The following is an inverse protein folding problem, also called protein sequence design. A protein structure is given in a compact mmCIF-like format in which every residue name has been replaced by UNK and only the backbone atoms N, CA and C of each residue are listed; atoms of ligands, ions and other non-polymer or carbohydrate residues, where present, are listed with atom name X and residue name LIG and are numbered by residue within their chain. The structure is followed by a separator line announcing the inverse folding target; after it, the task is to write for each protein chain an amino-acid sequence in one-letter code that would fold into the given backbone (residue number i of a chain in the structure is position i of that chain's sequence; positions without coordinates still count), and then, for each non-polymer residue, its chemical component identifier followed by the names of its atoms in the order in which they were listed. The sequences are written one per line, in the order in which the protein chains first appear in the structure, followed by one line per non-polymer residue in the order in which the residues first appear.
data_IF_048146966548
#
_entry.id   IF_048146966548
#
_cell.length_a   1.000
_cell.length_b   1.000
_cell.length_c   1.000
_cell.angle_alpha   90.00
_cell.angle_beta   90.00
_cell.angle_gamma   90.00
#
_symmetry.space_group_name_H-M   'P 1'
#
loop_
_entity.id
_entity.type
_entity.pdbx_description
1 polymer ?
#
# COMPACT_ATOMS: atom_id res chain seq x y z
N UNK A 1 -8.96 -5.64 -3.35
CA UNK A 1 -8.41 -4.54 -2.64
C UNK A 1 -8.71 -3.18 -2.83
N UNK A 2 -8.98 -2.37 -2.03
CA UNK A 2 -9.59 -1.18 -0.96
C UNK A 2 -8.25 -0.80 -0.36
N UNK A 3 -8.59 0.59 -0.37
CA UNK A 3 -7.41 1.72 -0.35
C UNK A 3 -8.42 2.85 0.89
N UNK A 4 -8.27 2.98 1.69
CA UNK A 4 -8.90 4.06 2.44
C UNK A 4 -7.82 5.37 2.28
N UNK A 5 -8.43 6.79 2.31
CA UNK A 5 -8.22 7.79 2.26
C UNK A 5 -7.65 8.26 3.29
N UNK A 6 -8.27 7.90 4.55
CA UNK A 6 -8.11 8.22 5.93
C UNK A 6 -8.23 7.63 7.35
N UNK A 7 -8.21 7.59 8.19
CA UNK A 7 -8.61 6.96 9.28
C UNK A 7 -10.49 6.58 9.71
N UNK A 8 -11.19 7.56 9.08
CA UNK A 8 -12.26 7.19 9.39
C UNK A 8 -12.88 6.80 8.26
N UNK A 9 -12.20 6.49 7.04
CA UNK A 9 -12.44 5.20 6.23
C UNK A 9 -11.85 4.13 6.44
N UNK A 10 -11.01 4.18 6.84
CA UNK A 10 -9.86 2.46 7.49
C UNK A 10 -11.17 1.86 8.18
N UNK A 11 -11.46 2.83 9.03
CA UNK A 11 -12.40 1.76 9.68
C UNK A 11 -13.90 1.68 9.11
N UNK A 12 -14.37 2.49 8.66
CA UNK A 12 -15.60 1.91 7.67
C UNK A 12 -14.97 0.86 6.21
N UNK A 13 -14.16 1.04 5.65
CA UNK A 13 -13.81 -0.45 4.91
C UNK A 13 -13.28 -1.28 5.73
N UNK A 14 -12.52 -1.28 6.79
CA UNK A 14 -12.99 -2.94 7.03
C UNK A 14 -13.85 -3.27 8.08
N UNK A 15 -14.88 -2.64 8.02
CA UNK A 15 -16.47 -3.25 8.10
C UNK A 15 -16.72 -3.68 7.17
N UNK A 16 -16.67 -2.60 6.04
CA UNK A 16 -17.08 -3.17 4.59
C UNK A 16 -16.18 -4.47 3.93
N UNK A 17 -15.36 -4.83 4.75
CA UNK A 17 -14.32 -6.24 4.05
C UNK A 17 -14.80 -7.25 4.47
N UNK A 18 -15.46 -7.16 6.14
CA UNK A 18 -16.30 -8.60 6.24
C UNK A 18 -16.98 -8.89 5.68
N UNK A 19 -18.61 -8.16 5.33
CA UNK A 19 -19.37 -7.90 4.57
C UNK A 19 -19.06 -8.65 3.49
N UNK A 20 -18.08 -7.81 2.26
CA UNK A 20 -18.06 -8.48 0.65
C UNK A 20 -17.16 -9.61 0.87
N UNK A 21 -16.06 -9.68 2.04
CA UNK A 21 -15.78 -11.27 2.34
C UNK A 21 -16.46 -12.61 1.81
N UNK A 22 -17.72 -12.23 3.32
CA UNK A 22 -18.61 -13.31 3.25
C UNK A 22 -19.40 -13.24 2.20
N UNK A 23 -20.33 -12.28 1.56
CA UNK A 23 -20.56 -12.29 0.22
C UNK A 23 -20.61 -12.63 -0.73
N UNK A 24 -19.14 -12.54 -0.98
CA UNK A 24 -18.27 -13.52 -2.44
C UNK A 24 -17.33 -14.08 -2.04
N UNK A 25 -17.18 -14.80 -0.99
CA UNK A 25 -16.50 -15.93 -0.44
C UNK A 25 -14.69 -15.75 -0.90
N UNK A 26 -14.45 -14.28 -0.60
CA UNK A 26 -13.09 -13.92 -1.06
C UNK A 26 -12.61 -13.08 0.49
N UNK A 27 -10.85 -13.37 0.15
CA UNK A 27 -10.86 -12.73 1.30
C UNK A 27 -10.68 -10.87 0.83
N UNK A 28 -10.45 -9.92 1.62
CA UNK A 28 -10.10 -8.40 1.10
C UNK A 28 -8.50 -8.18 1.65
N UNK A 29 -8.47 -7.51 1.27
CA UNK A 29 -7.17 -6.95 1.02
C UNK A 29 -7.32 -5.50 1.47
N UNK A 30 -7.17 -4.91 2.41
CA UNK A 30 -7.14 -3.35 3.13
C UNK A 30 -5.55 -3.16 2.83
N UNK A 31 -5.40 -1.86 1.80
CA UNK A 31 -3.73 -1.49 1.89
C UNK A 31 -4.64 -0.57 1.96
N UNK A 32 -3.29 -0.01 3.08
CA UNK A 32 -3.20 1.16 3.33
C UNK A 32 -1.58 1.80 3.39
N UNK A 33 -1.41 3.11 3.12
CA UNK A 33 -0.08 3.64 2.84
C UNK A 33 0.27 4.40 4.06
N UNK A 34 1.70 4.30 4.19
CA UNK A 34 2.06 5.03 5.57
C UNK A 34 1.79 6.47 5.82
N UNK A 35 1.13 7.16 5.46
CA UNK A 35 0.29 8.26 5.86
C UNK A 35 -0.80 8.65 5.94
N UNK A 36 -1.45 6.78 5.77
CA UNK A 36 -2.75 7.25 6.52
C UNK A 36 -2.40 6.42 7.64
N UNK A 37 -1.92 5.22 7.87
CA UNK A 37 -1.13 4.87 9.17
C UNK A 37 -0.50 5.46 10.44
N UNK A 38 0.21 6.75 10.15
CA UNK A 38 0.34 7.49 10.84
C UNK A 38 -0.29 8.86 10.92
N UNK A 39 -1.57 9.04 10.21
CA UNK A 39 -2.58 10.09 10.82
C UNK A 39 -3.18 9.64 11.52
N UNK A 40 -3.90 10.82 12.08
CA UNK A 40 -4.71 11.03 13.07
C UNK A 40 -6.64 11.82 12.39
N UNK A 41 -7.37 11.43 12.26
CA UNK A 41 -8.61 11.93 11.94
C UNK A 41 -9.91 11.40 13.05
N UNK A 42 -10.66 12.51 12.50
CA UNK A 42 -11.97 12.12 14.07
C UNK A 42 -12.86 10.81 13.45
N UNK A 43 -13.26 10.02 14.26
CA UNK A 43 -13.53 8.87 14.01
C UNK A 43 -15.00 8.73 14.95
N UNK A 44 -16.00 8.19 14.22
CA UNK A 44 -17.37 7.74 15.28
C UNK A 44 -17.40 6.59 15.72
N UNK A 45 -17.09 6.08 16.83
CA UNK A 45 -17.21 4.70 17.12
C UNK A 45 -18.79 4.32 16.87
N UNK A 46 -19.11 2.95 16.69
CA UNK A 46 -20.57 2.75 16.48
C UNK A 46 -20.28 1.27 17.32
N UNK A 47 -21.97 1.16 17.91
CA UNK A 47 -21.85 -0.13 18.59
C UNK A 47 -21.49 -1.58 18.15
N UNK A 48 -20.62 -2.34 18.94
CA UNK A 48 -20.66 -3.89 18.22
C UNK A 48 -22.21 -4.33 17.84
N UNK A 49 -21.62 -4.78 16.68
CA UNK A 49 -23.29 -6.00 15.84
C UNK A 49 -22.52 -6.97 16.77
N UNK A 50 -23.28 -7.95 17.25
CA UNK A 50 -23.42 -8.96 17.04
C UNK A 50 -23.84 -10.25 15.91
N UNK A 51 -23.21 -10.81 15.96
CA UNK A 51 -23.03 -11.61 14.64
C UNK A 51 -23.15 -13.28 15.28
N UNK A 52 -23.98 -14.16 14.76
CA UNK A 52 -24.44 -15.37 14.86
C UNK A 52 -23.47 -16.41 14.20
N UNK A 53 -22.02 -17.02 15.10
CA UNK A 53 -21.45 -17.40 14.36
C UNK A 53 -21.94 -18.79 13.38
N UNK A 54 -21.18 -19.07 12.01
CA UNK A 54 -21.75 -19.77 11.38
C UNK A 54 -20.70 -21.06 11.72
N UNK A 55 -21.99 -22.42 12.16
CA UNK A 55 -20.73 -23.74 12.51
C UNK A 55 -19.82 -23.87 11.18
N UNK A 56 -18.54 -24.27 11.55
CA UNK A 56 -17.44 -25.23 10.74
C UNK A 56 -18.10 -26.54 9.99
N UNK A 57 -18.53 -26.16 8.35
CA UNK A 57 -18.29 -27.30 7.95
C UNK A 57 -17.04 -27.72 7.29
N UNK A 58 -16.81 -29.39 7.37
CA UNK A 58 -15.56 -29.64 6.42
C UNK A 58 -15.73 -29.63 5.00
N UNK A 59 -14.70 -28.88 4.14
CA UNK A 59 -15.20 -28.36 2.54
C UNK A 59 -13.49 -29.08 2.25
N UNK A 60 -13.48 -30.35 2.01
CA UNK A 60 -12.19 -30.48 1.41
C UNK A 60 -11.84 -29.49 0.16
N UNK A 61 -12.98 -29.84 -1.04
CA UNK A 61 -12.70 -29.41 -2.44
C UNK A 61 -12.53 -27.89 -2.41
N UNK A 62 -12.80 -27.31 -1.07
CA UNK A 62 -13.04 -25.70 -1.53
C UNK A 62 -11.61 -25.31 -0.37
N UNK A 63 -11.27 -26.27 0.46
CA UNK A 63 -9.99 -25.39 1.72
C UNK A 63 -8.97 -26.19 1.33
N UNK A 64 -8.51 -27.48 1.05
CA UNK A 64 -7.64 -28.21 -0.02
C UNK A 64 -7.17 -28.40 -1.13
N UNK A 65 -6.23 -27.59 -2.17
CA UNK A 65 -5.92 -26.86 -3.18
C UNK A 65 -5.29 -27.98 -4.04
N UNK A 66 -6.01 -29.61 -3.94
CA UNK A 66 -5.32 -30.58 -5.17
C UNK A 66 -5.64 -30.14 -6.52
N UNK A 67 -4.64 -30.39 -7.32
CA UNK A 67 -4.83 -30.00 -8.56
C UNK A 67 -6.01 -30.06 -9.17
N UNK A 68 -6.92 -31.29 -8.63
CA UNK A 68 -8.23 -31.29 -8.59
C UNK A 68 -9.41 -30.63 -8.77
N UNK A 69 -9.02 -30.08 -7.37
CA UNK A 69 -9.66 -29.01 -6.33
C UNK A 69 -9.48 -27.93 -7.11
N UNK A 70 -8.25 -27.26 -7.33
CA UNK A 70 -8.07 -25.65 -8.17
C UNK A 70 -8.59 -25.90 -9.80
N UNK A 71 -8.38 -26.69 -10.23
CA UNK A 71 -9.33 -26.81 -11.95
C UNK A 71 -10.73 -26.67 -11.76
N UNK A 72 -11.40 -27.53 -10.72
CA UNK A 72 -12.14 -26.83 -10.35
C UNK A 72 -13.15 -25.41 -9.85
N UNK A 73 -11.97 -24.99 -8.96
CA UNK A 73 -12.07 -23.84 -8.31
C UNK A 73 -12.19 -23.06 -9.54
N UNK A 74 -11.33 -22.51 -10.24
CA UNK A 74 -10.98 -21.96 -11.31
C UNK A 74 -12.22 -21.33 -11.73
N UNK A 75 -13.49 -21.58 -12.63
CA UNK A 75 -14.02 -21.06 -13.07
C UNK A 75 -14.83 -20.32 -12.07
N UNK A 76 -15.38 -20.79 -10.56
CA UNK A 76 -15.65 -20.00 -9.81
C UNK A 76 -15.02 -18.58 -9.27
N UNK A 77 -13.93 -18.68 -9.12
CA UNK A 77 -13.11 -17.86 -8.98
C UNK A 77 -13.28 -16.38 -9.57
N UNK A 78 -13.31 -17.05 -11.38
CA UNK A 78 -13.28 -15.94 -12.53
C UNK A 78 -14.68 -15.38 -12.42
N UNK A 79 -15.72 -16.19 -12.25
CA UNK A 79 -17.12 -15.92 -11.99
C UNK A 79 -17.32 -14.68 -10.59
N UNK A 80 -16.93 -15.18 -9.51
CA UNK A 80 -16.71 -14.05 -8.40
C UNK A 80 -16.21 -12.76 -8.61
N UNK A 81 -14.77 -12.76 -9.82
CA UNK A 81 -14.37 -11.46 -10.20
C UNK A 81 -14.89 -10.84 -10.78
N UNK A 82 -15.91 -11.05 -11.81
CA UNK A 82 -16.84 -10.63 -12.58
C UNK A 82 -18.04 -9.87 -11.85
N UNK A 83 -18.15 -11.04 -10.81
CA UNK A 83 -19.57 -10.39 -9.99
C UNK A 83 -18.82 -9.17 -8.80
N UNK A 84 -17.91 -9.61 -8.87
CA UNK A 84 -16.93 -8.30 -7.71
C UNK A 84 -16.64 -7.01 -8.04
N UNK A 85 -16.92 -6.79 -9.62
CA UNK A 85 -16.94 -6.05 -10.78
C UNK A 85 -17.53 -5.67 -11.22
N UNK A 86 -18.60 -5.59 -10.74
CA UNK A 86 -20.13 -5.25 -11.19
C UNK A 86 -20.90 -5.13 -10.09
N UNK A 87 -20.03 -5.72 -8.75
CA UNK A 87 -20.92 -4.76 -7.56
C UNK A 87 -19.90 -3.56 -7.60
N UNK A 88 -18.07 -3.65 -7.52
CA UNK A 88 -17.68 -2.06 -7.50
C UNK A 88 -18.55 -0.69 -8.49
N UNK A 89 -19.21 -1.31 -9.44
CA UNK A 89 -19.91 -0.12 -10.26
C UNK A 89 -20.98 1.01 -9.11
N UNK A 90 -21.61 0.04 -8.69
CA UNK A 90 -22.60 0.62 -7.62
C UNK A 90 -21.74 0.65 -6.05
N UNK A 91 -20.97 0.44 -5.53
CA UNK A 91 -20.43 0.52 -4.13
C UNK A 91 -20.16 2.47 -3.97
N UNK A 92 -20.65 2.29 -2.77
CA UNK A 92 -20.69 4.04 -2.06
C UNK A 92 -19.13 4.13 -2.25
N UNK A 93 -17.96 3.13 -1.98
CA UNK A 93 -16.04 3.46 -1.48
C UNK A 93 -16.26 3.83 -3.42
N UNK A 94 -16.81 3.67 -4.17
CA UNK A 94 -16.56 4.27 -5.42
C UNK A 94 -16.93 5.47 -6.23
N UNK A 95 -16.71 6.93 -5.64
CA UNK A 95 -17.78 7.81 -5.64
C UNK A 95 -17.07 8.79 -6.80
N UNK A 96 -19.09 9.35 -7.54
CA UNK A 96 -18.41 10.50 -8.38
C UNK A 96 -18.92 11.88 -7.55
N UNK A 97 -18.17 12.76 -7.70
CA UNK A 97 -18.26 14.37 -6.58
C UNK A 97 -17.85 15.12 -7.81
N UNK A 98 -19.09 15.72 -8.32
CA UNK A 98 -18.87 16.97 -9.34
C UNK A 98 -18.31 17.96 -9.29
N UNK A 99 -17.95 18.99 -10.06
CA UNK A 99 -17.10 19.92 -10.05
C UNK A 99 -17.61 21.10 -10.99
N UNK A 100 -17.17 22.09 -10.68
CA UNK A 100 -17.81 23.34 -11.24
C UNK A 100 -17.23 23.42 -12.54
N UNK A 101 -15.91 22.93 -13.34
CA UNK A 101 -15.10 23.04 -14.65
C UNK A 101 -14.78 21.54 -14.93
N UNK A 102 -15.62 21.10 -15.71
CA UNK A 102 -15.52 20.04 -16.83
C UNK A 102 -14.21 19.78 -17.65
N UNK A 103 -13.96 20.85 -17.60
CA UNK A 103 -12.61 21.17 -18.66
C UNK A 103 -11.13 19.71 -17.95
N UNK A 104 -11.11 19.37 -16.81
CA UNK A 104 -10.24 18.56 -15.98
C UNK A 104 -11.37 17.49 -15.31
N UNK A 105 -10.96 16.38 -15.44
CA UNK A 105 -11.75 15.09 -14.65
C UNK A 105 -10.43 14.60 -13.70
N UNK A 106 -10.71 14.64 -12.67
CA UNK A 106 -9.76 13.65 -11.75
C UNK A 106 -9.80 12.74 -10.94
N UNK A 107 -8.87 11.27 -11.20
CA UNK A 107 -9.05 10.07 -11.00
C UNK A 107 -8.08 9.62 -9.54
N UNK A 108 -8.25 9.61 -8.35
CA UNK A 108 -7.94 9.18 -7.07
C UNK A 108 -8.30 8.57 -6.31
N UNK A 109 -7.52 7.41 -5.50
CA UNK A 109 -7.25 6.46 -4.47
C UNK A 109 -6.49 7.35 -3.02
N UNK A 110 -7.09 6.07 -1.91
CA UNK A 110 -5.59 6.38 -0.69
C UNK A 110 -5.49 8.00 -0.39
N UNK A 111 -4.24 8.36 0.07
CA UNK A 111 -4.08 9.62 -0.16
C UNK A 111 -4.12 10.51 -0.75
N UNK A 112 -3.68 9.95 -1.98
CA UNK A 112 -4.05 11.02 -3.69
C UNK A 112 -5.21 11.67 -3.21
N UNK A 113 -6.05 10.95 -3.06
CA UNK A 113 -8.00 11.97 -2.63
C UNK A 113 -7.86 13.23 -1.95
N UNK A 114 -7.10 12.68 -0.79
CA UNK A 114 -7.54 13.90 0.44
C UNK A 114 -6.29 15.22 -0.49
N UNK A 115 -5.22 14.77 -1.07
CA UNK A 115 -4.71 15.85 -1.96
C UNK A 115 -5.17 16.54 -2.21
N UNK A 116 -5.97 15.82 -3.33
CA UNK A 116 -6.67 16.05 -4.53
C UNK A 116 -7.71 17.44 -4.05
N UNK A 117 -8.78 16.90 -2.64
CA UNK A 117 -9.66 17.61 -2.75
C UNK A 117 -9.14 18.77 -2.06
N UNK A 118 -8.07 18.90 -0.83
CA UNK A 118 -7.22 20.04 -0.10
C UNK A 118 -7.35 21.04 -1.59
N UNK A 119 -6.52 20.82 -2.81
CA UNK A 119 -6.24 21.78 -3.37
C UNK A 119 -7.87 22.27 -4.80
N UNK A 120 -8.30 21.28 -4.78
CA UNK A 120 -8.77 21.54 -5.71
C UNK A 120 -9.99 21.83 -5.34
N UNK A 121 -10.86 21.18 -3.95
CA UNK A 121 -12.17 21.78 -3.58
C UNK A 121 -13.34 20.99 -4.57
N UNK A 122 -13.80 21.80 -4.65
CA UNK A 122 -15.22 21.55 -6.12
C UNK A 122 -14.88 21.98 -7.36
N UNK A 123 -13.99 22.50 -7.71
CA UNK A 123 -13.52 23.30 -8.90
C UNK A 123 -13.61 22.38 -10.09
N UNK A 124 -13.14 20.71 -9.76
CA UNK A 124 -12.78 19.20 -10.89
C UNK A 124 -13.96 18.63 -9.95
N UNK A 125 -14.49 17.87 -10.93
CA UNK A 125 -15.10 16.84 -10.66
C UNK A 125 -14.10 15.54 -10.47
N UNK A 126 -14.36 14.73 -9.46
CA UNK A 126 -13.21 13.97 -8.87
C UNK A 126 -14.16 12.52 -8.90
N UNK A 127 -13.47 11.43 -9.70
CA UNK A 127 -14.19 10.23 -9.74
C UNK A 127 -12.54 9.32 -7.98
N UNK A 128 -13.13 9.58 -6.98
CA UNK A 128 -12.76 8.69 -5.77
C UNK A 128 -12.57 7.69 -5.99
N UNK A 129 -11.87 6.62 -5.69
CA UNK A 129 -11.86 4.97 -5.82
C UNK A 129 -11.56 4.76 -4.56
N UNK A 130 -12.22 3.99 -4.13
CA UNK A 130 -11.85 3.07 -2.32
C UNK A 130 -11.62 1.91 -2.72
N UNK A 131 -12.10 1.31 -4.09
CA UNK A 131 -11.97 -0.23 -4.33
C UNK A 131 -11.35 0.05 -5.73
N UNK A 132 -9.88 -0.56 -6.09
CA UNK A 132 -9.00 -0.42 -6.73
C UNK A 132 -8.54 -1.75 -7.21
N UNK A 133 -8.94 -2.40 -6.84
CA UNK A 133 -8.79 -4.27 -7.76
C UNK A 133 -10.18 -4.86 -7.26
N UNK A 134 -11.04 -5.36 -7.85
CA UNK A 134 -11.19 -4.86 -9.54
C UNK A 134 -11.82 -3.44 -9.59
N UNK A 135 -11.50 -3.22 -10.72
CA UNK A 135 -11.86 -1.25 -10.71
C UNK A 135 -13.42 -1.20 -11.34
N UNK A 136 -13.92 -0.42 -10.95
CA UNK A 136 -15.49 -0.67 -11.59
C UNK A 136 -15.50 0.68 -13.47
N UNK A 137 -15.35 -0.52 -14.01
CA UNK A 137 -14.88 -0.09 -15.92
C UNK A 137 -16.31 0.79 -16.12
N UNK A 138 -17.34 0.97 -15.88
CA UNK A 138 -18.89 1.53 -16.62
C UNK A 138 -18.27 3.08 -15.48
N UNK A 139 -18.07 2.93 -14.66
CA UNK A 139 -18.24 4.09 -13.60
C UNK A 139 -16.85 4.71 -14.35
N UNK A 140 -15.79 4.19 -14.77
CA UNK A 140 -14.97 4.91 -15.25
C UNK A 140 -14.95 5.55 -16.74
N UNK A 141 -16.09 5.01 -17.17
CA UNK A 141 -15.56 4.92 -18.71
C UNK A 141 -16.75 6.17 -18.36
N UNK A 142 -18.24 6.38 -17.55
CA UNK A 142 -19.04 7.51 -17.99
C UNK A 142 -18.36 8.80 -17.02
N UNK A 143 -17.25 8.72 -16.14
CA UNK A 143 -16.57 9.72 -15.65
C UNK A 143 -16.06 10.42 -16.36
N UNK A 144 -14.79 9.41 -17.17
CA UNK A 144 -14.38 9.77 -18.39
C UNK A 144 -14.94 10.78 -19.83
N UNK A 145 -16.30 10.19 -19.86
CA UNK A 145 -17.01 10.95 -20.77
C UNK A 145 -17.71 12.39 -20.11
N UNK A 146 -18.01 12.57 -19.23
CA UNK A 146 -18.34 13.50 -18.71
C UNK A 146 -17.57 15.11 -18.60
N UNK A 147 -16.04 14.57 -18.83
CA UNK A 147 -15.11 15.49 -18.36
C UNK A 147 -14.09 15.63 -19.97
N UNK A 148 -13.68 16.56 -20.03
CA UNK A 148 -12.92 17.09 -21.86
C UNK A 148 -11.74 15.79 -21.47
N UNK A 149 -10.90 15.93 -20.07
CA UNK A 149 -9.62 15.37 -19.93
C UNK A 149 -9.86 14.50 -18.50
N UNK A 150 -9.37 13.38 -18.54
CA UNK A 150 -8.59 12.67 -17.31
C UNK A 150 -7.58 12.93 -16.70
N UNK A 151 -6.99 12.69 -15.78
CA UNK A 151 -5.90 13.20 -15.01
C UNK A 151 -6.06 12.16 -13.70
N UNK A 152 -5.28 11.32 -13.65
CA UNK A 152 -5.21 10.21 -12.77
C UNK A 152 -4.04 10.61 -11.54
N UNK A 153 -4.35 10.91 -10.16
CA UNK A 153 -3.71 11.04 -9.15
C UNK A 153 -3.41 10.03 -8.88
N UNK A 154 -2.26 9.24 -8.82
CA UNK A 154 -2.10 7.65 -8.12
C UNK A 154 -0.19 7.86 -8.10
N UNK A 155 0.24 7.83 -6.83
CA UNK A 155 1.79 7.69 -6.54
C UNK A 155 2.33 5.87 -6.75
N UNK A 156 3.44 6.11 -6.77
CA UNK A 156 3.98 4.54 -7.51
C UNK A 156 3.29 4.46 -8.97
N UNK A 157 3.12 3.09 -9.05
CA UNK A 157 3.24 2.83 -10.91
C UNK A 157 1.61 3.09 -11.21
N UNK A 158 1.75 3.00 -12.46
CA UNK A 158 0.36 3.70 -13.09
C UNK A 158 -0.57 2.13 -12.91
N UNK A 159 -1.34 2.18 -12.09
CA UNK A 159 -1.72 1.04 -12.08
C UNK A 159 -3.50 1.49 -12.95
N UNK A 160 -4.07 2.71 -12.38
CA UNK A 160 -5.15 3.43 -12.55
C UNK A 160 -5.30 3.14 -13.73
N UNK A 161 -3.91 4.36 -14.23
CA UNK A 161 -3.73 5.22 -15.55
C UNK A 161 -4.00 4.05 -16.71
N UNK A 162 -3.09 2.95 -16.44
CA UNK A 162 -3.10 1.92 -17.39
C UNK A 162 -4.50 1.13 -17.50
N UNK A 163 -5.17 0.74 -16.72
CA UNK A 163 -6.50 0.49 -16.60
C UNK A 163 -7.08 1.20 -17.36
N UNK A 164 -7.79 2.51 -17.14
CA UNK A 164 -8.05 3.66 -18.18
C UNK A 164 -8.05 3.36 -19.27
N UNK A 165 -6.65 3.55 -19.79
CA UNK A 165 -6.30 3.40 -21.00
C UNK A 165 -6.41 1.99 -21.87
N UNK A 166 -6.13 0.48 -21.29
CA UNK A 166 -6.79 -0.59 -21.52
C UNK A 166 -8.08 -0.56 -21.66
N UNK A 167 -9.41 0.10 -21.12
CA UNK A 167 -10.69 0.04 -21.17
C UNK A 167 -11.24 1.52 -22.42
N UNK A 168 -10.16 2.10 -23.12
CA UNK A 168 -10.50 2.56 -23.81
C UNK A 168 -10.70 4.32 -24.08
N UNK A 169 -10.31 4.13 -22.35
CA UNK A 169 -10.61 6.36 -21.98
C UNK A 169 -9.29 6.93 -22.75
N UNK A 170 -9.86 7.67 -23.69
CA UNK A 170 -9.06 8.85 -24.14
C UNK A 170 -8.62 9.94 -23.56
N UNK A 171 -7.27 10.82 -23.89
CA UNK A 171 -7.15 11.84 -23.15
C UNK A 171 -6.91 11.76 -21.49
N UNK A 172 -6.05 10.46 -21.22
CA UNK A 172 -5.58 10.44 -20.06
C UNK A 172 -4.05 10.49 -19.67
N UNK A 173 -4.13 11.59 -18.86
CA UNK A 173 -2.24 12.08 -18.27
C UNK A 173 -2.67 11.46 -16.75
N UNK A 174 -1.13 10.95 -16.42
CA UNK A 174 -1.40 10.46 -15.20
C UNK A 174 0.31 10.69 -14.25
N UNK A 175 1.13 9.71 -15.10
CA UNK A 175 2.65 9.51 -14.72
C UNK A 175 3.29 9.96 -15.55
N UNK A 176 3.27 10.85 -16.71
CA UNK A 176 3.63 11.93 -17.42
C UNK A 176 4.05 13.14 -16.84
N UNK A 177 2.77 13.64 -15.81
CA UNK A 177 2.69 14.83 -14.68
C UNK A 177 3.56 14.31 -13.74
N UNK A 178 3.38 13.56 -13.18
CA UNK A 178 3.66 13.30 -11.54
C UNK A 178 4.70 12.54 -11.34
N UNK A 179 4.71 11.64 -12.42
CA UNK A 179 6.42 10.51 -12.13
C UNK A 179 6.08 9.39 -11.40
N UNK A 180 7.07 8.46 -11.24
CA UNK A 180 7.00 7.54 -10.16
C UNK A 180 7.38 7.73 -8.55
N UNK A 181 8.32 8.21 -8.35
CA UNK A 181 9.25 8.34 -7.76
C UNK A 181 8.50 9.41 -6.48
N UNK A 182 8.63 8.80 -5.30
CA UNK A 182 8.41 9.73 -3.92
C UNK A 182 7.11 9.99 -3.61
N UNK A 183 6.90 10.80 -2.46
CA UNK A 183 5.67 10.33 -1.86
C UNK A 183 4.75 12.13 -2.53
N UNK A 184 3.53 12.30 -2.67
CA UNK A 184 3.23 13.60 -2.89
C UNK A 184 2.88 14.64 -1.90
N UNK A 185 2.46 15.57 -2.21
CA UNK A 185 2.05 16.90 -1.59
C UNK A 185 0.98 17.38 -2.51
N UNK A 186 0.08 18.26 -1.52
CA UNK A 186 -0.83 19.47 -2.21
C UNK A 186 0.02 20.29 -3.02
N UNK A 187 0.99 20.69 -2.62
CA UNK A 187 1.95 21.85 -3.40
C UNK A 187 2.13 21.08 -5.00
N UNK A 188 2.25 19.50 -4.93
CA UNK A 188 2.84 19.14 -6.19
C UNK A 188 1.82 18.76 -7.14
N UNK A 189 0.60 18.78 -6.46
CA UNK A 189 -0.93 18.07 -7.07
C UNK A 189 -0.96 19.59 -7.73
N UNK A 190 -1.25 21.05 -7.05
CA UNK A 190 -1.19 22.27 -7.17
C UNK A 190 -0.11 23.04 -8.81
N UNK A 191 0.85 22.63 -8.58
CA UNK A 191 1.87 22.38 -9.36
C UNK A 191 1.62 21.98 -10.59
N UNK A 192 1.13 21.05 -10.76
CA UNK A 192 0.79 20.18 -11.51
C UNK A 192 -0.41 20.77 -12.74
N UNK A 193 -1.30 21.22 -11.89
CA UNK A 193 -2.49 21.33 -12.37
C UNK A 193 -2.63 22.88 -12.67
N UNK A 194 -1.70 23.77 -12.44
CA UNK A 194 -1.49 25.14 -12.90
C UNK A 194 -1.73 25.65 -11.68
N UNK A 195 -2.07 25.57 -10.01
CA UNK A 195 -2.72 26.15 -9.36
C UNK A 195 -2.30 26.97 -8.36
N UNK A 196 -2.35 27.75 -7.38
CA UNK A 196 -1.55 28.03 -6.67
C UNK A 196 -1.15 27.08 -5.88
N UNK A 197 -0.21 27.63 -5.68
CA UNK A 197 1.22 26.28 -4.62
C UNK A 197 1.75 27.46 -3.10
N UNK A 198 1.30 26.54 -2.17
CA UNK A 198 1.47 27.40 -0.67
C UNK A 198 2.91 27.14 -0.55
N UNK A 199 3.18 28.45 -0.48
CA UNK A 199 4.73 28.98 0.17
C UNK A 199 4.85 28.81 1.92
N UNK A 200 5.51 27.54 2.35
CA UNK A 200 5.73 27.86 3.74
C UNK A 200 6.44 28.81 4.05
N UNK A 201 6.62 28.79 5.27
CA UNK A 201 7.64 29.48 6.09
C UNK A 201 8.80 29.05 6.05
N UNK A 202 10.42 29.63 5.47
CA UNK A 202 11.29 29.19 5.32
C UNK A 202 12.05 29.42 6.73
N UNK A 203 12.25 28.03 7.26
CA UNK A 203 13.53 27.91 8.76
C UNK A 203 14.47 28.29 8.07
N UNK A 204 15.14 29.53 8.61
CA UNK A 204 16.59 29.85 8.25
C UNK A 204 17.89 28.92 8.94
N UNK A 205 17.26 27.88 9.84
CA UNK A 205 18.09 26.81 10.12
C UNK A 205 18.28 25.62 9.54
N UNK A 206 18.85 24.67 9.50
CA UNK A 206 19.29 23.35 8.87
C UNK A 206 18.37 22.44 9.74
N UNK A 207 17.17 21.85 9.48
CA UNK A 207 16.55 20.67 10.61
C UNK A 207 17.59 20.00 10.54
N UNK A 208 17.82 19.10 11.17
CA UNK A 208 18.96 17.83 11.09
C UNK A 208 17.76 16.64 10.83
N UNK A 209 18.46 15.35 10.03
CA UNK A 209 17.78 14.61 9.65
C UNK A 209 17.44 13.80 10.67
N UNK A 210 16.24 13.10 10.84
CA UNK A 210 16.09 12.00 12.20
C UNK A 210 15.80 10.68 11.60
N UNK A 211 17.13 9.82 10.78
CA UNK A 211 16.88 8.57 10.63
C UNK A 211 16.47 7.52 11.69
N UNK A 212 15.66 6.43 11.80
CA UNK A 212 15.39 5.10 12.25
C UNK A 212 16.89 4.88 13.15
N UNK A 213 16.79 4.91 14.19
CA UNK A 213 18.44 4.32 14.69
C UNK A 213 18.16 3.60 15.87
N UNK A 214 19.22 2.68 16.64
CA UNK A 214 18.76 2.30 17.82
C UNK A 214 19.02 3.10 18.75
N UNK A 215 17.61 2.77 20.45
CA UNK A 215 17.46 3.24 21.22
C UNK A 215 18.99 3.40 21.93
N UNK A 216 18.90 4.78 22.60
CA UNK A 216 20.13 4.73 23.70
C UNK A 216 19.64 3.70 24.72
N UNK A 217 21.21 2.96 24.99
CA UNK A 217 21.23 2.28 26.27
C UNK A 217 20.39 0.39 25.24
N UNK A 218 20.63 0.38 23.94
CA UNK A 218 20.01 -0.44 23.64
C UNK A 218 20.94 -1.83 24.09
N UNK A 219 20.55 -2.77 24.45
CA UNK A 219 20.87 -3.82 24.76
C UNK A 219 21.60 -5.02 23.34
N UNK A 220 20.82 -4.42 22.16
CA UNK A 220 21.70 -5.12 20.75
C UNK A 220 22.79 -4.38 20.57
N UNK A 221 23.22 -3.39 20.96
CA UNK A 221 24.44 -2.06 20.17
C UNK A 221 25.64 -3.16 20.66
N UNK A 222 25.49 -3.97 22.14
CA UNK A 222 26.88 -4.77 22.90
C UNK A 222 27.46 -5.96 21.47
N UNK A 223 25.61 -6.52 21.16
CA UNK A 223 26.35 -7.23 20.10
C UNK A 223 26.77 -6.88 18.64
N UNK A 224 26.44 -6.06 18.69
CA UNK A 224 26.54 -5.63 16.82
C UNK A 224 27.78 -4.60 16.71
N UNK A 225 28.17 -4.33 18.29
CA UNK A 225 29.93 -3.71 18.40
C UNK A 225 30.63 -4.45 18.27
N UNK A 226 30.15 -6.02 18.92
CA UNK A 226 31.03 -6.96 18.80
C UNK A 226 31.44 -7.76 17.56
N UNK A 227 30.06 -7.86 16.91
CA UNK A 227 30.22 -8.40 15.43
C UNK A 227 31.22 -7.23 14.32
N UNK A 228 31.16 -6.27 14.51
CA UNK A 228 31.51 -5.45 13.87
C UNK A 228 33.42 -5.06 14.26
N UNK A 229 33.25 -5.49 15.68
CA UNK A 229 35.13 -5.41 16.09
C UNK A 229 35.50 -6.68 15.43
N UNK A 230 35.07 -8.07 15.46
CA UNK A 230 35.45 -9.11 14.74
C UNK A 230 35.35 -9.23 13.62
N UNK A 231 34.83 -7.95 12.49
CA UNK A 231 34.87 -7.82 11.15
C UNK A 231 34.41 -9.28 10.69
N UNK A 232 33.43 -9.58 11.11
CA UNK A 232 32.57 -10.82 10.91
C UNK A 232 31.13 -10.01 9.53
N UNK A 233 31.13 -11.16 8.41
CA UNK A 233 30.08 -11.15 7.53
C UNK A 233 28.99 -11.39 8.27
N UNK A 234 27.22 -10.42 8.57
CA UNK A 234 26.60 -10.46 9.28
C UNK A 234 25.23 -10.63 8.56
N UNK A 235 24.32 -11.63 8.01
CA UNK A 235 23.31 -12.21 7.45
C UNK A 235 21.87 -11.60 8.57
N UNK A 236 21.21 -10.19 8.66
CA UNK A 236 20.47 -10.10 9.31
C UNK A 236 18.75 -10.25 9.41
N UNK A 237 18.43 -9.57 10.61
CA UNK A 237 16.65 -9.69 10.33
C UNK A 237 16.32 -8.39 9.93
N UNK A 238 15.00 -8.89 9.58
CA UNK A 238 14.12 -7.47 9.75
C UNK A 238 13.53 -6.76 11.44
N UNK A 239 13.64 -5.33 11.32
CA UNK A 239 13.06 -5.37 12.75
C UNK A 239 14.56 -4.44 13.41
N UNK A 240 14.42 -4.44 14.81
CA UNK A 240 15.33 -3.41 15.65
C UNK A 240 16.73 -4.13 14.94
N UNK A 241 16.89 -5.36 14.32
CA UNK A 241 17.95 -6.11 13.58
C UNK A 241 18.74 -5.42 12.34
N UNK A 242 17.81 -4.55 12.01
CA UNK A 242 18.38 -4.14 10.45
C UNK A 242 18.93 -2.98 11.13
N UNK A 243 18.44 -2.12 12.20
CA UNK A 243 18.88 -0.75 12.27
C UNK A 243 20.29 -1.05 12.80
N UNK A 244 20.66 -2.13 13.08
CA UNK A 244 22.35 -2.80 13.26
C UNK A 244 23.16 -2.04 11.92
N UNK A 245 22.56 -1.95 10.73
CA UNK A 245 23.20 -1.31 9.16
C UNK A 245 23.53 -0.04 9.55
N UNK A 246 22.65 0.56 10.31
CA UNK A 246 22.87 2.28 10.36
C UNK A 246 24.04 2.53 11.06
N UNK A 247 24.93 3.57 11.12
CA UNK A 247 25.92 3.96 11.36
C UNK A 247 25.39 4.56 13.23
N UNK A 248 26.54 4.39 13.88
CA UNK A 248 27.89 4.16 13.84
C UNK A 248 28.33 3.02 13.79
N UNK A 249 27.25 1.80 14.28
CA UNK A 249 27.52 0.08 14.15
C UNK A 249 27.75 -0.33 13.06
N UNK A 250 27.23 -0.31 11.70
CA UNK A 250 27.57 -0.96 10.52
C UNK A 250 27.47 -2.01 10.47
N UNK A 251 27.29 -3.28 11.22
CA UNK A 251 27.49 -3.81 11.38
C UNK A 251 26.67 -5.44 11.01
N UNK A 252 25.57 -5.11 9.91
CA UNK A 252 24.36 -6.10 8.96
C UNK A 252 24.92 -5.40 7.46
N UNK A 253 25.24 -6.68 7.00
CA UNK A 253 26.25 -7.00 6.00
C UNK A 253 24.81 -7.07 4.51
N UNK A 254 23.52 -7.97 5.02
CA UNK A 254 22.03 -8.08 4.49
C UNK A 254 21.38 -8.48 5.31
N UNK A 255 19.98 -7.91 4.42
CA UNK A 255 18.54 -8.64 5.33
C UNK A 255 17.72 -8.63 4.32
N UNK A 256 17.01 -9.74 4.40
CA UNK A 256 15.98 -10.24 3.41
C UNK A 256 14.01 -10.25 3.54
N UNK A 257 14.61 -11.00 4.44
CA UNK A 257 12.94 -11.26 5.51
C UNK A 257 12.83 -11.57 6.85
N UNK A 258 12.06 -11.56 7.73
CA UNK A 258 12.04 -12.28 8.95
C UNK A 258 12.28 -13.89 8.76
N UNK A 259 13.37 -14.33 9.49
CA UNK A 259 13.95 -15.52 9.57
C UNK A 259 15.06 -15.90 8.70
N UNK A 260 15.12 -15.42 7.13
CA UNK A 260 15.91 -15.36 6.29
C UNK A 260 17.58 -15.41 6.34
N UNK A 261 17.89 -14.82 7.46
CA UNK A 261 19.03 -14.56 7.70
C UNK A 261 19.55 -16.07 8.28
N UNK A 262 18.73 -17.06 8.76
CA UNK A 262 19.60 -18.58 8.63
C UNK A 262 19.50 -19.45 7.42
N UNK A 263 18.61 -19.31 6.92
CA UNK A 263 18.68 -19.79 5.60
C UNK A 263 19.57 -19.16 4.33
N UNK A 264 19.50 -17.90 4.69
CA UNK A 264 20.42 -17.14 3.99
C UNK A 264 21.61 -17.32 4.05
N UNK A 265 22.18 -17.56 5.42
CA UNK A 265 23.36 -17.56 5.96
C UNK A 265 23.76 -19.37 5.08
N UNK A 266 22.64 -20.33 5.27
CA UNK A 266 23.23 -21.72 4.43
C UNK A 266 23.93 -21.32 3.47
N UNK A 267 22.97 -20.47 2.37
CA UNK A 267 23.39 -20.77 1.36
C UNK A 267 24.55 -19.45 1.01
N UNK A 268 24.52 -18.83 1.47
CA UNK A 268 26.20 -17.88 1.91
C UNK A 268 27.12 -18.97 1.68
N UNK A 269 27.60 -19.61 3.21
CA UNK A 269 28.31 -20.25 3.29
C UNK A 269 28.74 -21.43 2.28
N UNK A 270 27.67 -21.88 1.62
CA UNK A 270 27.79 -23.02 0.29
C UNK A 270 28.60 -22.16 -0.84
N UNK A 271 28.28 -21.11 -1.24
CA UNK A 271 28.37 -20.62 -2.12
C UNK A 271 29.82 -19.76 -1.86
N UNK A 272 29.96 -19.02 -0.55
CA UNK A 272 31.52 -18.77 -0.45
C UNK A 272 32.54 -19.44 -0.12
N UNK A 273 32.06 -20.71 0.43
CA UNK A 273 33.03 -21.90 0.17
C UNK A 273 33.70 -21.97 2.39
N UNK A 274 34.30 -22.67 3.06
CA UNK A 274 34.37 -23.19 4.18
C UNK A 274 34.99 -22.26 5.20
N UNK A 275 36.13 -21.49 4.20
CA UNK A 275 37.06 -20.44 4.75
C UNK A 275 36.15 -19.54 5.20
N UNK A 276 35.24 -18.77 4.49
CA UNK A 276 34.17 -17.64 4.30
C UNK A 276 33.26 -18.18 5.95
N UNK A 277 32.66 -19.60 5.75
CA UNK A 277 31.75 -19.96 6.98
C UNK A 277 32.41 -19.88 8.22
N UNK A 278 33.35 -19.78 8.24
CA UNK A 278 33.93 -19.60 10.24
C UNK A 278 34.09 -17.90 10.27
N UNK A 279 33.61 -17.06 9.49
CA UNK A 279 33.30 -15.20 9.62
C UNK A 279 32.14 -15.21 8.98
N UNK A 280 30.85 -15.98 8.85
CA UNK A 280 29.77 -15.56 8.69
C UNK A 280 28.93 -15.73 9.80
N UNK A 281 28.05 -15.14 10.01
CA UNK A 281 27.24 -14.66 11.30
C UNK A 281 25.79 -14.66 11.26
N UNK A 282 24.51 -15.45 11.44
CA UNK A 282 23.33 -14.79 10.93
C UNK A 282 22.94 -14.47 12.40
N UNK A 283 22.05 -13.01 12.55
CA UNK A 283 21.28 -12.84 13.19
C UNK A 283 20.00 -12.76 12.83
N UNK A 284 19.01 -12.99 14.03
CA UNK A 284 17.37 -13.30 14.45
C UNK A 284 16.81 -12.83 15.16
N UNK A 285 15.53 -11.91 15.39
CA UNK A 285 15.00 -11.78 16.10
C UNK A 285 14.55 -13.10 17.21
N UNK A 286 13.50 -12.76 18.12
CA UNK A 286 13.08 -14.13 19.69
C UNK A 286 11.33 -13.75 19.01
N UNK A 287 11.21 -13.46 18.01
CA UNK A 287 9.76 -13.79 17.46
C UNK A 287 9.56 -13.70 15.90
N UNK A 288 10.77 -14.63 15.27
CA UNK A 288 11.12 -15.02 14.06
C UNK A 288 10.77 -15.95 13.53
#
# INVERSE_FOLDING_TARGET
MSEPSDAAESLAFAKLAYEVSEKFDTPVLLKMCTRVAHSQSVVEPSARQEVTPVPYEKNIAKFVMMPACAKARHPIVEQRTLALQAWAETAEINRMEDGADHSIGLIASSTSYQYVKEVCGSRYPVLKLGMVNPLPVEKIRAFAQSVARVIVVEELDGIIETHCRSIGVQNVSGKDLFGCIGEFSQNDIAEKLGMAVHTGSKLNEAIPARPPVMCAGCPHRGLFYTLKKNKLTVLGDIGCYTLGAAAPLQAIDTTICMGASVSGLHGFNKASGEKNAARTVAVIGDST
#
